data_IF_248430059288
#
_entry.id   IF_248430059288
#
_cell.length_a   1.000
_cell.length_b   1.000
_cell.length_c   1.000
_cell.angle_alpha   90.00
_cell.angle_beta   90.00
_cell.angle_gamma   90.00
#
_symmetry.space_group_name_H-M   'P 1'
#
loop_
_entity.id
_entity.type
_entity.pdbx_description
1 polymer ?
#
# COMPACT_ATOMS: atom_id res chain seq x y z
N UNK A 1 -1.05 -20.11 -3.01
CA UNK A 1 -0.43 -19.18 -4.12
C UNK A 1 -0.48 -17.92 -3.61
N UNK A 2 -0.47 -16.99 -2.54
CA UNK A 2 0.09 -16.25 -1.33
C UNK A 2 1.93 -16.10 -1.53
N UNK A 3 1.54 -17.66 -0.38
CA UNK A 3 3.22 -18.16 -0.34
C UNK A 3 4.19 -18.17 -2.04
N UNK A 4 3.70 -18.42 -3.09
CA UNK A 4 4.54 -18.60 -4.02
C UNK A 4 4.58 -17.56 -4.63
N UNK A 5 4.34 -16.40 -4.49
CA UNK A 5 4.03 -14.87 -4.91
C UNK A 5 5.35 -14.62 -3.52
N UNK A 6 4.86 -14.82 -2.62
CA UNK A 6 5.92 -14.10 -1.76
C UNK A 6 7.24 -14.77 -1.67
N UNK A 7 7.56 -15.84 -1.58
CA UNK A 7 8.47 -16.88 -2.21
C UNK A 7 9.64 -16.31 -3.20
N UNK A 8 8.79 -15.98 -4.46
CA UNK A 8 9.40 -15.31 -5.79
C UNK A 8 10.39 -13.96 -5.32
N UNK A 9 9.21 -12.90 -4.50
CA UNK A 9 9.93 -11.56 -4.17
C UNK A 9 11.15 -12.20 -3.11
N UNK A 10 11.05 -13.26 -2.33
CA UNK A 10 12.54 -13.65 -2.07
C UNK A 10 13.52 -13.92 -2.87
N UNK A 11 13.32 -14.35 -3.80
CA UNK A 11 14.27 -14.91 -4.83
C UNK A 11 14.72 -13.65 -5.72
N UNK A 12 13.97 -12.70 -5.91
CA UNK A 12 14.15 -11.52 -6.09
C UNK A 12 15.89 -10.83 -5.74
N UNK A 13 15.35 -11.22 -4.55
CA UNK A 13 16.96 -10.97 -3.60
C UNK A 13 17.69 -11.58 -4.08
N UNK A 14 18.70 -10.62 -5.42
CA UNK A 14 19.75 -11.73 -6.08
C UNK A 14 20.68 -12.44 -5.90
N UNK A 15 21.06 -13.55 -5.51
CA UNK A 15 21.42 -14.50 -5.09
C UNK A 15 23.19 -14.49 -5.94
N UNK A 16 23.01 -13.92 -6.96
CA UNK A 16 23.99 -13.83 -8.38
C UNK A 16 24.84 -12.55 -8.09
N UNK A 17 24.10 -11.80 -6.93
CA UNK A 17 24.87 -10.73 -7.22
C UNK A 17 25.47 -10.06 -5.80
N UNK A 18 26.87 -9.97 -5.95
CA UNK A 18 27.80 -9.23 -4.66
C UNK A 18 27.35 -9.20 -3.60
N UNK A 19 26.41 -8.40 -3.26
CA UNK A 19 25.56 -7.51 -2.46
C UNK A 19 24.52 -8.21 -1.36
N UNK A 20 23.49 -9.44 -2.77
CA UNK A 20 22.14 -9.68 -2.26
C UNK A 20 21.36 -9.04 -1.73
N UNK A 21 21.16 -7.62 -2.27
CA UNK A 21 19.85 -6.56 -2.13
C UNK A 21 19.09 -7.37 -3.32
N UNK A 22 17.90 -6.28 -3.06
CA UNK A 22 16.84 -6.29 -4.19
C UNK A 22 16.79 -4.88 -4.60
N UNK A 23 18.01 -3.84 -4.08
CA UNK A 23 18.30 -2.40 -4.89
C UNK A 23 16.88 -1.92 -4.77
N UNK A 24 17.32 -0.68 -6.15
CA UNK A 24 15.86 0.21 -5.80
C UNK A 24 14.52 -0.11 -6.00
N UNK A 25 14.01 -1.61 -6.27
CA UNK A 25 12.55 -2.12 -5.74
C UNK A 25 12.45 -2.77 -4.73
N UNK A 26 13.37 -1.98 -3.46
CA UNK A 26 13.28 -2.78 -2.21
C UNK A 26 12.05 -1.99 -1.57
N UNK A 27 12.07 -0.62 -1.62
CA UNK A 27 10.54 0.00 -0.69
C UNK A 27 9.24 -0.91 -1.51
N UNK A 28 8.92 -1.18 -2.93
CA UNK A 28 7.34 -1.28 -3.05
C UNK A 28 7.88 -2.82 -2.39
N UNK A 29 8.86 -3.84 -2.85
CA UNK A 29 9.24 -5.35 -2.36
C UNK A 29 8.69 -5.31 -0.54
N UNK A 30 9.13 -4.01 0.16
CA UNK A 30 8.67 -3.95 1.41
C UNK A 30 7.29 -4.00 1.97
N UNK A 31 6.64 -3.00 1.18
CA UNK A 31 5.41 -3.01 1.43
C UNK A 31 4.84 -4.20 1.11
N UNK A 32 4.67 -4.57 -0.12
CA UNK A 32 4.16 -5.63 -0.76
C UNK A 32 4.41 -6.96 0.44
N UNK A 33 5.57 -6.98 1.01
CA UNK A 33 5.57 -8.41 1.88
C UNK A 33 4.67 -8.01 3.27
N UNK A 34 5.00 -7.00 3.89
CA UNK A 34 4.47 -6.24 4.82
C UNK A 34 2.37 -6.57 4.65
N UNK A 35 1.96 -6.18 3.40
CA UNK A 35 0.31 -6.29 3.47
C UNK A 35 0.19 -7.83 3.43
N UNK A 36 1.04 -8.67 3.09
CA UNK A 36 1.16 -9.92 2.75
C UNK A 36 1.28 -10.89 3.96
N UNK A 37 2.12 -10.44 4.70
CA UNK A 37 2.30 -10.55 6.10
C UNK A 37 3.36 -10.15 7.07
N UNK A 38 2.66 -8.99 8.06
CA UNK A 38 3.26 -8.22 8.62
C UNK A 38 4.08 -8.69 10.03
N UNK A 39 4.57 -10.15 10.00
CA UNK A 39 5.29 -10.87 10.59
C UNK A 39 6.63 -10.60 10.21
N UNK A 40 6.80 -10.52 8.83
CA UNK A 40 8.28 -10.02 7.93
C UNK A 40 9.40 -8.87 8.80
N UNK A 41 8.41 -8.17 9.51
CA UNK A 41 9.59 -6.80 9.85
C UNK A 41 9.93 -6.75 10.89
N UNK A 42 9.73 -7.23 12.25
CA UNK A 42 9.48 -7.14 13.41
C UNK A 42 10.64 -6.71 14.07
N UNK A 43 12.19 -7.37 13.48
CA UNK A 43 13.08 -7.84 13.76
C UNK A 43 14.22 -7.53 12.47
N UNK A 44 14.32 -7.40 11.26
CA UNK A 44 14.85 -7.64 10.68
C UNK A 44 15.74 -6.07 9.74
N UNK A 45 16.86 -5.93 10.79
CA UNK A 45 17.70 -5.00 10.71
C UNK A 45 18.66 -5.05 9.18
N UNK A 46 18.41 -6.00 8.17
CA UNK A 46 19.29 -6.07 7.07
C UNK A 46 18.09 -5.42 6.23
N UNK A 47 16.80 -5.47 6.13
CA UNK A 47 15.88 -4.76 5.44
C UNK A 47 16.23 -2.99 5.89
N UNK A 48 16.13 -3.01 7.08
CA UNK A 48 16.40 -1.37 7.37
C UNK A 48 17.48 -0.65 6.73
N UNK A 49 18.83 -1.52 6.48
CA UNK A 49 19.83 -0.38 6.33
C UNK A 49 20.05 -0.54 5.06
N UNK A 50 19.19 -1.49 4.51
CA UNK A 50 19.25 -1.48 2.62
C UNK A 50 18.38 -0.48 2.47
N UNK A 51 16.80 -0.35 2.85
CA UNK A 51 16.30 0.86 2.16
C UNK A 51 16.87 1.98 2.74
N UNK A 52 17.48 2.51 3.85
CA UNK A 52 18.07 3.56 3.99
C UNK A 52 19.18 3.64 3.20
N UNK A 53 19.85 2.71 2.89
CA UNK A 53 20.94 2.87 1.73
C UNK A 53 20.30 3.22 0.68
N UNK A 54 19.44 2.89 -0.27
CA UNK A 54 19.14 2.86 -1.40
C UNK A 54 18.19 4.40 -1.58
N UNK A 55 17.48 4.72 -0.57
CA UNK A 55 17.04 6.29 -0.47
C UNK A 55 17.94 7.28 -0.67
N UNK A 56 19.39 6.93 -0.20
CA UNK A 56 20.33 7.94 0.18
C UNK A 56 20.80 8.09 -1.09
N UNK A 57 21.03 7.04 -1.81
CA UNK A 57 21.36 7.10 -3.23
C UNK A 57 20.53 7.84 -3.99
N UNK A 58 19.20 7.61 -3.94
CA UNK A 58 18.13 8.49 -4.92
C UNK A 58 17.55 10.08 -4.11
N UNK A 59 18.37 9.98 -2.84
CA UNK A 59 18.28 11.89 -2.52
C UNK A 59 19.36 12.47 -3.27
N UNK A 60 20.36 12.00 -4.26
CA UNK A 60 21.43 12.27 -4.96
C UNK A 60 21.16 13.10 -5.84
N UNK A 61 20.11 11.99 -6.67
CA UNK A 61 19.73 12.35 -8.15
C UNK A 61 18.30 13.08 -8.05
N UNK A 62 17.84 13.94 -6.89
CA UNK A 62 16.19 14.43 -6.43
C UNK A 62 15.23 13.28 -7.39
N UNK A 63 14.84 12.54 -5.96
CA UNK A 63 14.02 11.67 -6.16
C UNK A 63 11.97 12.53 -6.63
N UNK A 64 11.95 12.02 -7.56
CA UNK A 64 10.23 12.48 -8.10
C UNK A 64 8.86 12.13 -6.98
N UNK A 65 7.98 12.95 -7.06
CA UNK A 65 7.26 12.66 -5.88
C UNK A 65 6.71 11.43 -5.76
N UNK A 66 6.24 10.60 -7.12
CA UNK A 66 5.62 9.35 -6.71
C UNK A 66 6.94 8.30 -5.96
N UNK A 67 8.37 8.80 -6.04
CA UNK A 67 9.40 7.64 -5.70
C UNK A 67 9.12 7.91 -4.18
N UNK A 68 9.42 9.69 -3.65
CA UNK A 68 9.39 9.61 -2.30
C UNK A 68 8.00 9.39 -1.76
N UNK A 69 6.91 9.05 -2.04
CA UNK A 69 5.78 8.83 -1.66
C UNK A 69 5.85 7.10 -1.20
N UNK A 70 6.61 6.30 -2.43
CA UNK A 70 6.94 5.05 -1.95
C UNK A 70 7.88 4.70 -1.26
N UNK A 71 8.86 5.91 -0.57
CA UNK A 71 10.34 5.64 0.22
C UNK A 71 8.92 5.88 1.49
N UNK A 72 8.51 7.06 1.29
CA UNK A 72 7.44 6.94 3.20
C UNK A 72 6.80 6.12 2.91
N UNK A 73 5.97 5.10 2.45
CA UNK A 73 5.08 4.01 2.47
C UNK A 73 5.99 3.02 3.31
N UNK A 74 7.47 2.64 2.43
CA UNK A 74 8.44 1.87 3.24
C UNK A 74 9.28 2.06 4.04
N UNK A 75 9.15 2.98 4.66
CA UNK A 75 10.06 3.34 5.87
C UNK A 75 8.66 2.98 7.00
N UNK A 76 7.25 3.16 6.53
CA UNK A 76 6.13 3.13 7.63
C UNK A 76 6.38 1.27 8.00
N UNK A 77 6.49 0.61 7.23
CA UNK A 77 6.38 -0.60 7.29
C UNK A 77 7.61 -1.52 7.73
N UNK A 78 8.78 -0.65 7.49
CA UNK A 78 10.38 -0.96 7.93
C UNK A 78 10.54 -0.50 9.03
N UNK A 79 9.61 0.27 10.16
CA UNK A 79 9.80 0.77 11.34
C UNK A 79 10.71 1.80 11.40
N UNK A 80 11.31 2.83 10.22
CA UNK A 80 11.59 4.23 10.28
C UNK A 80 11.04 5.00 10.22
N UNK A 81 11.00 6.36 11.15
CA UNK A 81 10.08 6.98 11.02
C UNK A 81 10.45 8.25 9.99
N UNK A 82 9.93 8.07 9.04
CA UNK A 82 10.12 9.23 7.76
C UNK A 82 10.15 10.68 7.96
N UNK A 83 9.97 10.81 9.21
CA UNK A 83 9.74 12.28 9.64
C UNK A 83 11.06 12.99 10.73
N UNK A 84 12.04 12.01 10.63
CA UNK A 84 12.97 11.60 11.27
C UNK A 84 14.41 10.93 10.84
N UNK A 85 14.20 10.85 9.54
CA UNK A 85 15.18 10.04 8.36
C UNK A 85 16.18 11.33 8.56
N UNK A 86 17.43 10.90 9.15
CA UNK A 86 18.33 11.77 9.62
C UNK A 86 18.00 13.10 9.92
N UNK A 87 18.11 14.16 9.08
CA UNK A 87 18.11 15.65 9.38
C UNK A 87 16.77 15.86 8.68
N UNK A 88 15.98 15.16 7.75
CA UNK A 88 15.14 15.54 7.07
C UNK A 88 13.65 15.16 7.52
N UNK A 89 12.75 15.68 7.78
CA UNK A 89 11.76 15.47 7.55
C UNK A 89 10.74 15.06 5.85
N UNK A 90 10.74 13.88 5.53
CA UNK A 90 10.40 13.60 4.17
C UNK A 90 8.79 13.71 3.92
N UNK A 91 8.27 13.40 5.20
CA UNK A 91 7.00 13.72 5.24
C UNK A 91 6.27 14.79 4.94
N UNK A 92 7.01 15.95 5.66
CA UNK A 92 6.99 17.71 5.40
C UNK A 92 7.28 18.11 4.08
N UNK A 93 8.43 17.11 3.52
CA UNK A 93 8.74 17.28 2.56
C UNK A 93 8.09 17.14 1.40
N UNK A 94 7.12 16.22 0.86
CA UNK A 94 6.74 15.47 0.45
C UNK A 94 5.14 16.52 0.38
N UNK A 95 4.52 16.41 1.31
CA UNK A 95 3.51 17.39 1.73
C UNK A 95 3.80 18.93 1.11
N UNK A 96 4.71 19.74 0.87
CA UNK A 96 5.14 20.81 0.87
C UNK A 96 5.14 20.30 -1.00
N UNK A 97 5.59 19.59 -1.93
CA UNK A 97 5.43 18.87 -3.08
C UNK A 97 4.12 18.81 -3.14
N UNK A 98 3.30 18.23 -2.60
CA UNK A 98 2.14 18.31 -3.13
C UNK A 98 1.50 19.58 -3.60
N UNK A 99 1.73 20.48 -2.26
CA UNK A 99 0.82 21.96 -2.27
C UNK A 99 1.69 22.66 -3.18
N UNK A 100 2.41 22.43 -3.78
CA UNK A 100 3.05 23.26 -4.90
C UNK A 100 2.12 22.79 -6.25
N UNK A 101 1.94 21.90 -6.27
CA UNK A 101 1.24 21.13 -7.25
C UNK A 101 -0.09 21.72 -7.59
N UNK A 102 -0.90 21.98 -8.90
CA UNK A 102 -1.87 22.33 -9.26
C UNK A 102 -2.45 20.72 -8.93
N UNK A 103 -2.00 20.09 -9.88
CA UNK A 103 -2.70 18.64 -9.78
C UNK A 103 -2.30 17.27 -8.55
N UNK A 104 -3.03 17.16 -7.95
CA UNK A 104 -2.83 16.23 -6.99
C UNK A 104 -2.68 14.59 -7.44
N UNK A 105 -1.48 14.20 -7.21
CA UNK A 105 -0.76 12.90 -7.69
C UNK A 105 -1.60 11.77 -5.70
N UNK A 106 -3.04 10.99 -6.52
CA UNK A 106 -3.52 10.19 -5.63
C UNK A 106 -2.52 9.25 -5.02
N UNK A 107 -1.41 8.71 -5.22
CA UNK A 107 -0.48 7.94 -4.48
C UNK A 107 -0.16 8.63 -3.65
N UNK A 108 0.71 10.07 -4.30
CA UNK A 108 1.15 10.90 -2.81
C UNK A 108 0.30 11.21 -1.68
N UNK A 109 -1.18 11.52 -1.96
CA UNK A 109 -1.92 11.60 -1.02
C UNK A 109 -1.77 10.54 -0.07
N UNK A 110 -1.97 9.19 -0.64
CA UNK A 110 -2.60 8.14 0.12
C UNK A 110 -0.84 7.95 1.42
N UNK A 111 0.39 8.04 0.40
CA UNK A 111 1.53 8.23 1.29
C UNK A 111 1.30 9.36 2.64
N UNK A 112 0.81 10.31 2.32
CA UNK A 112 0.76 11.21 3.28
C UNK A 112 0.01 10.97 4.76
N UNK A 113 -1.14 10.51 3.79
CA UNK A 113 -2.24 9.97 4.71
C UNK A 113 -2.04 8.59 5.44
N UNK A 114 -1.02 7.67 4.99
CA UNK A 114 -1.09 6.90 5.67
C UNK A 114 0.39 7.05 6.45
N UNK A 115 1.03 8.37 6.45
CA UNK A 115 1.69 8.43 7.34
C UNK A 115 1.70 9.64 8.62
N UNK A 116 0.10 9.75 8.43
CA UNK A 116 -0.23 10.36 9.37
C UNK A 116 -0.23 11.86 9.83
N UNK A 117 0.01 12.27 8.65
CA UNK A 117 -0.04 13.67 7.94
C UNK A 117 -1.68 14.00 7.73
N UNK A 118 -1.73 15.00 8.22
CA UNK A 118 -3.37 16.00 8.48
C UNK A 118 -3.85 15.78 7.16
N UNK A 119 -4.64 15.26 6.40
CA UNK A 119 -5.97 15.56 4.88
C UNK A 119 -7.17 16.47 5.31
N UNK A 120 -6.96 17.67 4.53
CA UNK A 120 -7.65 19.00 4.84
C UNK A 120 -8.63 18.63 3.56
N UNK A 121 -9.70 19.27 3.81
CA UNK A 121 -11.15 19.27 2.90
C UNK A 121 -10.94 20.05 1.33
N UNK A 122 -9.66 20.69 1.43
CA UNK A 122 -9.29 21.22 -0.26
C UNK A 122 -8.71 19.79 -0.34
N UNK A 123 -7.62 18.89 -0.07
CA UNK A 123 -7.08 17.84 -0.67
C UNK A 123 -8.16 16.73 -0.66
N UNK A 124 -9.37 16.37 -0.26
CA UNK A 124 -10.40 15.62 -0.41
C UNK A 124 -11.30 16.01 -1.58
N UNK A 125 -11.60 17.64 -1.76
CA UNK A 125 -12.20 18.16 -2.83
C UNK A 125 -11.09 18.27 -4.24
N UNK A 126 -9.59 17.66 -4.06
CA UNK A 126 -9.10 17.69 -5.39
C UNK A 126 -8.46 16.12 -5.82
N UNK A 127 -9.08 15.21 -4.36
CA UNK A 127 -9.23 13.65 -5.14
C UNK A 127 -10.40 13.77 -5.49
N UNK A 128 -11.20 14.22 -5.47
CA UNK A 128 -13.02 13.68 -5.89
C UNK A 128 -12.69 14.11 -7.04
N UNK A 129 -12.49 15.68 -7.54
CA UNK A 129 -12.28 16.04 -9.06
C UNK A 129 -11.04 15.23 -9.53
N UNK A 130 -10.05 14.90 -9.13
CA UNK A 130 -9.24 13.95 -9.90
C UNK A 130 -10.01 12.60 -10.06
N UNK A 131 -10.90 12.45 -9.54
CA UNK A 131 -11.62 11.04 -9.83
C UNK A 131 -12.22 11.15 -10.92
N UNK A 132 -13.06 12.50 -10.85
CA UNK A 132 -14.27 12.53 -12.15
C UNK A 132 -13.58 13.18 -13.49
N UNK A 133 -12.30 14.19 -12.99
CA UNK A 133 -11.64 14.12 -14.25
C UNK A 133 -10.66 13.68 -15.28
N UNK A 134 -10.23 12.03 -14.95
CA UNK A 134 -9.83 11.22 -15.56
C UNK A 134 -9.62 11.02 -16.83
N UNK A 135 -10.01 11.64 -17.98
CA UNK A 135 -10.61 11.60 -19.09
C UNK A 135 -9.74 10.65 -20.19
N UNK A 136 -8.62 9.89 -19.89
CA UNK A 136 -7.55 9.52 -21.00
C UNK A 136 -7.52 7.47 -20.09
N UNK A 137 -6.75 7.31 -21.13
CA UNK A 137 -6.26 5.68 -20.89
C UNK A 137 -5.53 5.94 -19.29
N UNK A 138 -5.82 4.54 -18.61
CA UNK A 138 -5.21 4.22 -17.48
C UNK A 138 -5.95 5.38 -16.28
N UNK A 139 -7.25 5.69 -16.65
CA UNK A 139 -8.06 6.31 -15.65
C UNK A 139 -8.33 5.30 -14.36
N UNK A 140 -8.90 4.52 -14.54
CA UNK A 140 -9.35 3.39 -13.13
C UNK A 140 -8.13 3.07 -12.17
N UNK A 141 -7.07 3.19 -12.27
CA UNK A 141 -6.08 3.32 -11.81
C UNK A 141 -5.66 4.32 -11.32
N UNK A 142 -5.74 5.31 -11.75
CA UNK A 142 -5.82 6.92 -10.99
C UNK A 142 -7.23 7.29 -9.72
N UNK A 143 -8.04 6.57 -10.42
CA UNK A 143 -9.35 6.57 -9.63
C UNK A 143 -9.47 5.51 -8.61
N UNK A 144 -9.14 4.55 -8.95
CA UNK A 144 -9.02 3.60 -7.17
C UNK A 144 -7.89 4.15 -6.52
N UNK A 145 -6.62 4.53 -6.63
CA UNK A 145 -5.84 5.26 -5.93
C UNK A 145 -6.71 6.45 -5.19
N UNK A 146 -7.51 7.26 -5.57
CA UNK A 146 -7.93 8.37 -5.28
C UNK A 146 -9.03 7.37 -4.26
N UNK A 147 -9.98 6.49 -4.37
CA UNK A 147 -10.53 6.09 -3.57
C UNK A 147 -9.40 5.29 -2.69
N UNK A 148 -8.90 5.02 -2.66
CA UNK A 148 -7.95 4.47 -1.90
C UNK A 148 -7.54 5.90 -0.73
N UNK A 149 -7.07 6.51 -1.05
CA UNK A 149 -6.88 7.97 -0.62
C UNK A 149 -7.94 8.76 0.10
N UNK A 150 -9.18 8.86 -0.44
CA UNK A 150 -10.18 9.28 0.39
C UNK A 150 -10.92 7.75 1.55
N UNK A 151 -10.51 7.01 1.28
CA UNK A 151 -10.88 5.72 2.55
C UNK A 151 -9.58 5.71 3.32
N UNK A 152 -8.95 6.51 3.08
CA UNK A 152 -7.94 6.91 4.29
C UNK A 152 -8.16 7.68 5.37
N UNK A 153 -8.16 9.02 4.51
CA UNK A 153 -8.36 10.18 4.63
C UNK A 153 -10.36 10.24 6.36
N UNK A 154 -10.69 9.72 5.69
CA UNK A 154 -12.16 8.95 5.98
C UNK A 154 -11.86 8.35 7.54
N UNK A 155 -10.53 7.98 7.34
CA UNK A 155 -10.05 6.75 8.69
C UNK A 155 -9.20 7.69 9.86
N UNK A 156 -9.10 8.85 9.76
CA UNK A 156 -8.17 9.63 10.04
C UNK A 156 -8.70 10.13 11.40
N UNK A 157 -8.48 10.31 12.59
CA UNK A 157 -9.28 10.70 13.69
C UNK A 157 -9.83 11.85 13.41
N UNK A 158 -9.20 12.84 12.68
CA UNK A 158 -9.92 14.25 12.23
C UNK A 158 -10.62 14.41 10.96
N UNK A 159 -11.45 13.24 11.12
CA UNK A 159 -12.06 12.94 9.58
C UNK A 159 -12.46 14.10 8.82
N UNK A 160 -12.17 14.55 7.81
CA UNK A 160 -12.86 15.47 7.08
C UNK A 160 -13.97 14.87 5.81
N UNK A 161 -14.17 13.63 6.00
CA UNK A 161 -15.27 13.13 4.52
C UNK A 161 -15.82 11.99 4.91
N UNK A 162 -16.94 11.98 4.82
CA UNK A 162 -17.45 10.97 5.07
C UNK A 162 -17.62 9.52 4.32
N UNK A 163 -17.37 8.02 5.14
CA UNK A 163 -16.71 7.23 4.43
C UNK A 163 -18.48 6.76 3.56
N UNK A 164 -19.39 7.32 4.10
CA UNK A 164 -20.58 6.80 3.20
C UNK A 164 -20.59 7.72 1.67
N UNK A 165 -19.95 8.94 1.50
CA UNK A 165 -19.76 9.81 0.51
C UNK A 165 -18.83 8.65 -0.65
N UNK A 166 -18.16 8.04 -0.54
CA UNK A 166 -17.17 6.98 -1.40
C UNK A 166 -17.50 6.22 -2.17
N UNK A 167 -18.93 5.71 -1.37
CA UNK A 167 -20.31 5.09 -2.20
C UNK A 167 -20.55 5.22 -3.57
N UNK A 168 -20.51 6.21 -4.26
CA UNK A 168 -21.06 6.90 -5.94
C UNK A 168 -19.50 6.48 -6.32
N UNK A 169 -18.43 6.97 -6.24
CA UNK A 169 -16.97 6.79 -6.31
C UNK A 169 -17.07 5.05 -6.50
N UNK A 170 -17.30 4.03 -5.70
CA UNK A 170 -16.65 3.24 -5.49
C UNK A 170 -18.19 2.05 -7.13
N UNK A 171 -18.92 2.98 -6.96
CA UNK A 171 -20.18 2.48 -7.66
C UNK A 171 -19.52 2.47 -9.59
N UNK A 172 -18.93 3.73 -9.47
CA UNK A 172 -18.51 4.12 -10.99
C UNK A 172 -17.12 2.99 -11.12
N UNK A 173 -16.36 2.90 -10.13
CA UNK A 173 -15.39 1.77 -10.63
C UNK A 173 -16.26 0.18 -10.52
N UNK A 174 -16.93 -0.36 -10.00
CA UNK A 174 -17.77 -1.61 -10.54
C UNK A 174 -18.29 -1.92 -11.59
N UNK A 175 -18.89 -0.68 -12.40
CA UNK A 175 -18.91 -1.01 -13.46
C UNK A 175 -18.68 -1.09 -14.40
N UNK A 176 -17.06 -0.59 -14.45
CA UNK A 176 -15.85 -0.69 -15.01
C UNK A 176 -15.91 -2.66 -15.53
N UNK A 177 -16.15 -3.59 -14.27
CA UNK A 177 -16.05 -4.55 -14.65
C UNK A 177 -16.75 -5.55 -16.30
N UNK A 178 -15.80 -6.37 -16.88
CA UNK A 178 -15.96 -7.37 -17.92
C UNK A 178 -16.76 -8.38 -16.73
N UNK A 179 -17.24 -8.78 -18.09
CA UNK A 179 -17.96 -10.21 -17.84
C UNK A 179 -17.04 -11.69 -17.35
N UNK A 180 -15.91 -11.01 -18.07
CA UNK A 180 -14.88 -12.13 -17.33
C UNK A 180 -14.52 -12.19 -16.11
N UNK A 181 -14.93 -11.16 -15.15
CA UNK A 181 -14.65 -10.50 -13.86
C UNK A 181 -13.35 -9.63 -13.29
N UNK A 182 -12.61 -9.16 -14.94
CA UNK A 182 -11.55 -7.91 -14.91
C UNK A 182 -11.89 -6.91 -14.73
N UNK A 183 -11.24 -6.19 -14.31
CA UNK A 183 -11.57 -4.30 -14.46
C UNK A 183 -10.09 -3.71 -15.65
N UNK A 184 -9.84 -3.99 -16.56
CA UNK A 184 -8.63 -3.92 -17.99
C UNK A 184 -7.76 -4.65 -17.95
N UNK A 185 -6.70 -4.47 -17.07
CA UNK A 185 -5.41 -5.29 -16.49
C UNK A 185 -5.66 -5.56 -15.19
N UNK A 186 -4.47 -6.83 -14.94
CA UNK A 186 -4.24 -7.64 -13.91
C UNK A 186 -3.79 -6.23 -12.28
N UNK A 187 -3.07 -5.29 -12.78
CA UNK A 187 -3.16 -4.31 -11.62
C UNK A 187 -4.22 -3.08 -11.37
N UNK A 188 -4.96 -2.89 -12.47
CA UNK A 188 -6.01 -2.63 -12.43
C UNK A 188 -6.84 -3.02 -11.83
N UNK A 189 -7.73 -4.47 -11.94
CA UNK A 189 -8.62 -5.10 -11.59
C UNK A 189 -7.77 -5.26 -9.72
N UNK A 190 -6.54 -5.18 -9.75
CA UNK A 190 -5.78 -5.98 -8.51
C UNK A 190 -6.47 -4.09 -7.51
N UNK A 191 -5.86 -3.15 -7.71
CA UNK A 191 -5.92 -1.95 -7.58
C UNK A 191 -7.68 -1.70 -7.26
N UNK A 192 -8.72 -1.97 -8.13
CA UNK A 192 -10.11 -2.12 -7.89
C UNK A 192 -10.72 -2.59 -6.83
N UNK A 193 -10.12 -4.02 -6.57
CA UNK A 193 -10.14 -4.60 -5.45
C UNK A 193 -9.81 -4.26 -4.08
N UNK A 194 -8.63 -3.58 -4.20
CA UNK A 194 -8.21 -2.74 -3.05
C UNK A 194 -9.20 -1.84 -2.59
N UNK A 195 -9.61 -1.19 -3.60
CA UNK A 195 -10.46 0.46 -3.50
C UNK A 195 -11.76 -0.11 -2.52
N UNK A 196 -12.26 -1.23 -3.33
CA UNK A 196 -13.80 -1.74 -2.65
C UNK A 196 -13.08 -2.23 -1.16
N UNK A 197 -12.33 -2.80 -1.03
CA UNK A 197 -12.16 -3.29 0.63
C UNK A 197 -11.61 -2.65 1.45
N UNK A 198 -11.27 -1.14 1.55
CA UNK A 198 -10.46 0.05 1.72
C UNK A 198 -12.04 0.54 1.87
N UNK A 199 -13.01 0.51 1.37
CA UNK A 199 -14.04 1.49 1.65
C UNK A 199 -15.59 0.83 2.07
N UNK A 200 -15.61 -0.61 1.48
CA UNK A 200 -17.27 -0.63 1.86
C UNK A 200 -17.61 -1.58 2.79
N UNK A 201 -18.52 -1.55 3.24
CA UNK A 201 -19.11 -2.17 4.03
C UNK A 201 -19.56 -3.72 3.96
N UNK A 202 -19.28 -4.53 4.69
CA UNK A 202 -19.53 -6.15 4.17
C UNK A 202 -20.92 -6.24 3.47
N UNK A 203 -21.80 -6.04 3.65
CA UNK A 203 -23.11 -6.10 3.30
C UNK A 203 -23.01 -5.41 2.00
N UNK A 204 -22.60 -4.59 1.20
CA UNK A 204 -22.55 -4.00 -0.36
C UNK A 204 -22.12 -4.83 -1.37
N UNK A 205 -22.53 -6.25 -1.46
CA UNK A 205 -22.00 -7.49 -2.15
C UNK A 205 -22.80 -6.85 -3.63
N UNK A 206 -23.49 -5.68 -4.01
CA UNK A 206 -24.25 -5.81 -4.96
C UNK A 206 -23.20 -4.91 -6.14
N UNK A 207 -23.35 -5.58 -7.47
CA UNK A 207 -22.93 -5.01 -8.67
C UNK A 207 -21.70 -5.47 -8.88
N UNK A 208 -20.51 -6.51 -7.68
CA UNK A 208 -18.93 -6.33 -8.43
C UNK A 208 -19.20 -7.94 -8.14
N UNK A 209 -18.81 -8.76 -9.09
CA UNK A 209 -18.29 -10.28 -9.02
C UNK A 209 -17.16 -9.99 -8.46
N UNK A 210 -16.84 -10.12 -6.93
CA UNK A 210 -15.40 -10.33 -6.63
C UNK A 210 -14.36 -11.43 -6.62
N UNK A 211 -15.43 -12.47 -6.40
CA UNK A 211 -15.20 -13.73 -6.38
C UNK A 211 -14.47 -13.77 -7.62
N UNK A 212 -14.76 -13.66 -8.35
CA UNK A 212 -14.48 -13.95 -10.14
C UNK A 212 -13.36 -12.90 -10.59
N UNK A 213 -13.09 -12.11 -9.71
CA UNK A 213 -12.01 -11.16 -10.09
C UNK A 213 -10.85 -11.20 -9.66
N UNK A 214 -11.44 -12.06 -8.05
CA UNK A 214 -10.04 -12.85 -7.42
C UNK A 214 -9.60 -14.17 -8.07
N UNK A 215 -10.75 -14.96 -8.92
CA UNK A 215 -9.89 -16.52 -9.35
C UNK A 215 -9.57 -15.97 -10.48
N UNK A 216 -9.65 -14.62 -11.30
CA UNK A 216 -9.11 -14.34 -12.44
C UNK A 216 -7.61 -13.83 -12.66
N UNK A 217 -7.63 -13.14 -10.98
CA UNK A 217 -6.28 -12.78 -10.34
C UNK A 217 -5.50 -14.05 -9.82
N UNK A 218 -5.87 -15.08 -9.33
CA UNK A 218 -5.43 -16.37 -9.02
C UNK A 218 -5.01 -17.19 -10.68
N UNK A 219 -5.39 -16.79 -11.70
CA UNK A 219 -5.17 -17.51 -12.78
C UNK A 219 -4.21 -17.16 -13.29
N UNK A 220 -4.03 -15.55 -13.19
CA UNK A 220 -2.55 -15.13 -13.77
C UNK A 220 -1.15 -15.69 -12.99
N UNK A 221 -1.50 -16.07 -12.09
CA UNK A 221 0.05 -16.23 -11.23
C UNK A 221 0.91 -17.71 -12.27
N UNK A 222 1.78 -17.11 -12.51
CA UNK A 222 2.91 -17.80 -13.48
C UNK A 222 3.74 -18.82 -12.66
N UNK A 223 4.14 -19.76 -13.07
CA UNK A 223 4.68 -20.66 -12.58
C UNK A 223 5.75 -21.04 -11.65
N UNK A 224 6.72 -19.47 -11.88
CA UNK A 224 7.58 -19.13 -10.62
C UNK A 224 6.92 -18.70 -9.55
N UNK A 225 5.76 -18.00 -9.32
CA UNK A 225 5.15 -17.79 -8.56
C UNK A 225 4.37 -16.34 -8.37
N UNK A 226 5.20 -15.74 -9.59
CA UNK A 226 5.04 -13.68 -9.91
C UNK A 226 3.37 -14.35 -10.42
N UNK A 227 3.45 -12.69 -10.57
CA UNK A 227 2.22 -12.21 -11.55
C UNK A 227 2.54 -11.33 -12.65
N UNK A 228 3.82 -12.00 -13.28
CA UNK A 228 4.18 -11.73 -14.52
C UNK A 228 5.46 -10.56 -14.14
N UNK A 229 4.91 -9.89 -13.57
CA UNK A 229 6.19 -8.59 -12.88
C UNK A 229 6.51 -8.43 -11.78
N UNK A 230 7.27 -7.50 -10.65
CA UNK A 230 7.20 -6.92 -9.88
C UNK A 230 6.02 -5.89 -9.33
N UNK A 231 5.98 -5.33 -10.28
CA UNK A 231 4.10 -4.14 -9.88
C UNK A 231 3.36 -4.72 -9.97
N UNK A 232 2.66 -5.67 -10.58
CA UNK A 232 1.59 -6.61 -10.77
C UNK A 232 1.82 -7.53 -9.47
N UNK A 233 2.71 -8.08 -9.46
CA UNK A 233 2.76 -8.62 -7.88
C UNK A 233 2.52 -8.03 -6.50
N UNK A 234 3.22 -6.34 -6.34
CA UNK A 234 3.21 -5.73 -5.63
C UNK A 234 1.51 -5.40 -5.56
N UNK A 235 0.95 -4.78 -6.25
CA UNK A 235 -0.58 -4.76 -6.62
C UNK A 235 -1.06 -6.14 -6.43
N UNK A 236 -1.18 -7.08 -6.69
CA UNK A 236 -1.99 -8.26 -5.87
C UNK A 236 -1.43 -8.48 -4.67
N UNK A 237 -0.15 -8.80 -4.28
CA UNK A 237 -0.25 -9.15 -2.79
C UNK A 237 -1.01 -8.91 -1.86
N UNK A 238 -1.25 -7.83 -1.78
CA UNK A 238 -2.27 -7.15 -0.54
C UNK A 238 -4.03 -8.06 -0.80
N UNK A 239 -4.01 -7.85 -1.97
CA UNK A 239 -5.35 -8.40 -2.78
C UNK A 239 -6.15 -10.16 -1.86
N UNK A 240 -4.72 -10.84 -2.20
CA UNK A 240 -4.36 -12.23 -1.58
C UNK A 240 -4.87 -12.66 -0.21
N UNK A 241 -4.90 -11.11 0.85
CA UNK A 241 -5.17 -11.04 2.03
C UNK A 241 -5.87 -10.28 2.37
N UNK A 242 -6.96 -9.53 1.53
CA UNK A 242 -8.23 -9.00 1.53
C UNK A 242 -7.74 -7.90 2.36
N UNK A 243 -6.59 -6.70 1.99
CA UNK A 243 -6.14 -5.66 2.52
C UNK A 243 -5.84 -4.95 0.96
N UNK A 244 -5.41 -3.77 1.76
CA UNK A 244 -4.91 -2.88 0.79
C UNK A 244 -4.00 -1.91 0.66
N UNK A 245 -3.11 -0.84 0.21
CA UNK A 245 -2.83 0.18 0.35
C UNK A 245 -2.88 1.05 1.40
N UNK A 246 -4.13 1.24 1.96
CA UNK A 246 -4.62 1.69 3.12
C UNK A 246 -3.99 1.11 4.53
N UNK A 247 -3.79 -0.07 4.35
CA UNK A 247 -3.29 -0.80 5.53
C UNK A 247 -1.65 -0.86 6.08
N UNK A 248 -1.19 0.53 5.11
CA UNK A 248 0.32 0.51 5.26
C UNK A 248 -0.01 1.39 6.65
N UNK A 249 1.16 1.30 8.02
CA UNK A 249 0.78 1.62 9.07
C UNK A 249 2.32 1.40 9.57
N UNK A 250 2.94 2.08 10.95
CA UNK A 250 3.67 1.99 11.92
C UNK A 250 3.18 1.22 12.93
N UNK A 251 1.88 0.65 12.70
CA UNK A 251 1.34 -0.23 13.64
C UNK A 251 2.11 -1.11 14.66
N UNK A 252 2.86 -1.56 13.64
CA UNK A 252 3.43 -3.09 13.90
C UNK A 252 5.15 -2.72 14.57
N UNK A 253 5.18 -1.18 14.58
CA UNK A 253 6.78 -1.02 15.09
C UNK A 253 6.50 -0.75 16.32
N UNK A 254 5.61 -0.74 17.12
CA UNK A 254 5.46 -0.49 18.65
C UNK A 254 5.86 -1.72 19.40
N UNK A 255 7.14 -2.01 19.93
CA UNK A 255 7.17 -2.90 21.03
C UNK A 255 5.41 -3.01 21.84
N UNK A 256 5.48 -4.47 22.18
CA UNK A 256 4.35 -4.74 22.63
C UNK A 256 4.28 -3.78 24.23
N UNK A 257 3.40 -3.54 24.31
CA UNK A 257 3.56 -2.86 25.63
C UNK A 257 3.40 -4.10 27.07
N UNK A 258 4.33 -4.22 27.63
CA UNK A 258 4.85 -5.01 28.85
C UNK A 258 4.22 -4.33 29.66
N UNK A 259 2.78 -4.65 30.08
CA UNK A 259 1.92 -3.78 31.02
C UNK A 259 2.87 -4.75 32.18
N UNK A 260 3.64 -4.14 33.39
CA UNK A 260 4.39 -4.97 34.05
C UNK A 260 3.19 -5.21 35.42
N UNK A 261 2.13 -6.31 34.92
CA UNK A 261 2.12 -7.32 35.88
C UNK A 261 1.31 -8.38 35.59
N UNK A 262 2.28 -9.37 35.40
CA UNK A 262 1.20 -10.71 35.66
C UNK A 262 2.17 -11.95 35.19
N UNK A 263 3.67 -12.15 35.87
CA UNK A 263 4.16 -13.45 35.55
C UNK A 263 2.92 -14.38 35.98
N UNK A 264 2.17 -14.79 35.15
CA UNK A 264 1.67 -16.50 35.60
C UNK A 264 2.70 -17.19 34.67
N UNK A 265 3.63 -17.72 35.73
CA UNK A 265 4.17 -19.25 35.67
C UNK A 265 3.29 -20.31 35.26
N UNK A 266 3.11 -20.47 34.23
CA UNK A 266 1.84 -21.70 34.04
C UNK A 266 3.14 -23.02 34.48
N UNK A 267 3.14 -23.29 35.94
CA UNK A 267 3.88 -24.60 36.70
C UNK A 267 3.11 -25.73 36.07
N UNK A 268 3.85 -26.42 34.69
CA UNK A 268 2.96 -27.82 34.52
C UNK A 268 3.81 -28.54 35.58
N UNK A 269 2.63 -29.72 35.55
CA UNK A 269 2.87 -31.00 36.46
C UNK A 269 3.73 -31.56 35.84
N UNK A 270 5.30 -32.31 36.06
CA UNK A 270 5.64 -33.24 35.62
C UNK A 270 5.29 -34.72 35.72
N UNK A 271 5.11 -36.29 34.99
CA UNK A 271 4.16 -37.20 35.78
C UNK A 271 4.96 -37.69 36.47
#
# INVERSE_FOLDING_TARGET
>A
MRYRAQNWIHQLRNEDQPTRKWGSDMGRISVALYLSNHSNFQENRTIRDEISYELNLDLLSKLALTELAYYINAFLVTCIDPRKFHVLDLVSELRKRVDAQNYTNPSAMLALCNAGERITERDVEKLINVFWKAYREFWTVTQALAVLALACAAKQPHEVFDMDEITELTMELKKRQYQNGTVENLKTTALVLQALFASEKETDEENFEEEKALRQILRSQKENGSFGNLLNTYYVLPVLGYRSLVNISSSHCKAPVIHGNSMIICFFPAP
#
